data_IF_871529704193
#
_entry.id   IF_871529704193
#
_cell.length_a   1.000
_cell.length_b   1.000
_cell.length_c   1.000
_cell.angle_alpha   90.00
_cell.angle_beta   90.00
_cell.angle_gamma   90.00
#
_symmetry.space_group_name_H-M   'P 1'
#
loop_
_entity.id
_entity.type
_entity.pdbx_description
1 polymer ?
#
# COMPACT_ATOMS: atom_id res chain seq x y z
N UNK A 1 3.71 -81.33 22.67
CA UNK A 1 2.90 -80.29 23.44
C UNK A 1 4.09 -79.13 23.61
N UNK A 2 3.81 -78.04 22.91
CA UNK A 2 3.92 -76.64 23.45
C UNK A 2 3.69 -75.77 24.75
N UNK A 3 4.89 -75.62 25.14
CA UNK A 3 5.50 -74.35 26.41
C UNK A 3 4.61 -73.62 26.46
N UNK A 4 3.67 -72.98 26.64
CA UNK A 4 3.64 -71.59 25.84
C UNK A 4 3.97 -70.75 27.21
N UNK A 5 4.56 -69.88 26.61
CA UNK A 5 5.10 -69.39 27.42
C UNK A 5 5.02 -67.92 28.13
N UNK A 6 4.00 -68.24 28.96
CA UNK A 6 2.54 -67.23 29.80
C UNK A 6 3.76 -66.22 30.64
N UNK A 7 5.12 -66.41 30.86
CA UNK A 7 5.89 -65.72 31.36
C UNK A 7 6.27 -64.59 30.52
N UNK A 8 6.59 -64.57 28.98
CA UNK A 8 6.88 -63.87 28.31
C UNK A 8 5.52 -62.75 27.66
N UNK A 9 4.66 -63.40 27.36
CA UNK A 9 3.32 -63.25 27.00
C UNK A 9 2.84 -61.79 28.00
N UNK A 10 3.05 -62.63 29.23
CA UNK A 10 2.64 -61.14 30.42
C UNK A 10 3.42 -60.33 30.51
N UNK A 11 4.56 -60.03 30.13
CA UNK A 11 5.77 -58.96 30.49
C UNK A 11 5.84 -58.36 29.07
N UNK A 12 5.25 -59.05 28.02
CA UNK A 12 5.02 -58.26 26.85
C UNK A 12 3.76 -57.46 26.57
N UNK A 13 3.06 -57.60 26.71
CA UNK A 13 1.46 -56.92 27.53
C UNK A 13 1.96 -56.06 28.32
N UNK A 14 2.66 -56.15 29.66
CA UNK A 14 3.04 -54.87 30.38
C UNK A 14 3.75 -53.53 29.95
N UNK A 15 4.30 -54.36 28.63
CA UNK A 15 5.57 -53.40 28.55
C UNK A 15 4.81 -53.00 27.17
N UNK A 16 3.53 -53.08 26.31
CA UNK A 16 3.14 -52.81 25.51
C UNK A 16 2.41 -51.61 26.10
N UNK A 17 1.52 -52.02 27.41
CA UNK A 17 0.84 -51.26 28.44
C UNK A 17 1.13 -49.85 28.69
N UNK A 18 2.31 -50.13 29.17
CA UNK A 18 3.38 -48.92 29.67
C UNK A 18 3.93 -48.08 28.63
N UNK A 19 4.35 -48.53 27.56
CA UNK A 19 4.48 -47.86 26.39
C UNK A 19 3.64 -47.16 25.94
N UNK A 20 2.26 -47.46 25.92
CA UNK A 20 0.97 -46.94 25.65
C UNK A 20 0.59 -46.06 26.48
N UNK A 21 0.75 -45.81 27.63
CA UNK A 21 0.25 -44.92 28.75
C UNK A 21 1.44 -44.04 28.93
N UNK A 22 2.86 -44.05 28.59
CA UNK A 22 4.00 -42.98 28.21
C UNK A 22 3.58 -42.39 27.19
N UNK A 23 2.93 -42.55 25.81
CA UNK A 23 3.01 -42.34 24.61
C UNK A 23 1.89 -41.35 25.23
N UNK A 24 0.55 -42.06 25.52
CA UNK A 24 -0.14 -40.91 25.97
C UNK A 24 0.09 -39.71 26.96
N UNK A 25 0.60 -39.94 27.84
CA UNK A 25 1.30 -38.97 28.89
C UNK A 25 1.84 -37.80 27.81
N UNK A 26 2.75 -38.22 27.29
CA UNK A 26 3.46 -37.50 26.33
C UNK A 26 2.78 -36.58 25.33
N UNK A 27 1.67 -37.05 24.73
CA UNK A 27 0.79 -36.76 23.55
C UNK A 27 -0.15 -35.46 25.05
N UNK A 28 -0.31 -35.82 25.53
CA UNK A 28 -1.54 -34.63 26.71
C UNK A 28 -0.64 -33.91 27.18
N UNK A 29 0.80 -33.88 27.36
CA UNK A 29 1.70 -32.73 28.24
C UNK A 29 2.14 -32.08 26.80
N UNK A 30 2.54 -32.39 25.55
CA UNK A 30 2.71 -31.73 24.54
C UNK A 30 1.36 -30.86 24.19
N UNK A 31 0.04 -31.51 23.86
CA UNK A 31 -0.84 -30.70 23.18
C UNK A 31 -1.04 -29.63 24.90
N UNK A 32 -1.37 -29.60 25.97
CA UNK A 32 -1.28 -29.12 27.08
C UNK A 32 -0.25 -28.04 26.54
N UNK A 33 1.07 -28.18 26.04
CA UNK A 33 1.96 -27.02 25.99
C UNK A 33 1.39 -26.29 24.74
N UNK A 34 0.88 -27.12 23.86
CA UNK A 34 0.99 -25.95 22.26
C UNK A 34 -0.81 -25.33 22.89
N UNK A 35 -1.69 -25.80 23.81
CA UNK A 35 -3.04 -24.99 24.04
C UNK A 35 -2.26 -23.94 25.20
N UNK A 36 -1.77 -24.29 26.37
CA UNK A 36 -2.19 -23.80 27.60
C UNK A 36 -0.36 -22.70 27.76
N UNK A 37 0.64 -23.42 26.84
CA UNK A 37 1.61 -22.44 27.60
C UNK A 37 2.25 -21.88 26.23
N UNK A 38 2.39 -22.61 25.07
CA UNK A 38 3.02 -21.74 23.79
C UNK A 38 2.52 -20.10 23.41
N UNK A 39 0.54 -19.98 23.32
CA UNK A 39 0.22 -18.84 23.19
C UNK A 39 0.82 -17.73 24.06
N UNK A 40 1.06 -18.17 25.48
CA UNK A 40 2.07 -17.01 25.95
C UNK A 40 3.41 -16.60 26.31
N UNK A 41 3.75 -17.61 25.51
CA UNK A 41 5.69 -17.03 24.73
C UNK A 41 5.55 -15.98 24.50
N UNK A 42 5.75 -14.91 24.77
CA UNK A 42 6.15 -13.74 24.91
C UNK A 42 7.45 -13.48 24.64
N UNK A 43 7.68 -12.62 23.23
CA UNK A 43 9.02 -12.30 23.00
C UNK A 43 9.05 -10.68 22.63
N UNK A 44 10.36 -10.47 24.02
CA UNK A 44 10.45 -8.80 23.79
C UNK A 44 11.41 -8.38 22.45
N UNK A 45 11.18 -7.87 21.22
CA UNK A 45 11.52 -7.35 20.03
C UNK A 45 11.94 -5.84 20.23
N UNK A 46 13.25 -5.32 19.65
CA UNK A 46 13.34 -3.70 19.45
C UNK A 46 13.10 -3.63 17.87
N UNK A 47 12.03 -2.83 17.61
CA UNK A 47 12.24 -2.38 16.60
C UNK A 47 13.26 -1.94 15.70
N UNK A 48 13.96 -2.17 15.04
CA UNK A 48 15.22 -2.03 14.67
C UNK A 48 15.39 -0.49 13.32
N UNK A 49 14.12 -0.92 12.24
CA UNK A 49 14.23 0.26 11.28
C UNK A 49 12.23 0.69 11.53
N UNK A 50 11.76 1.95 11.62
CA UNK A 50 10.20 2.50 11.71
C UNK A 50 9.66 1.80 10.63
N UNK A 51 9.09 1.50 10.83
CA UNK A 51 7.12 0.86 10.13
C UNK A 51 6.37 1.66 10.40
N UNK A 52 6.14 3.12 9.93
CA UNK A 52 5.03 4.12 9.71
C UNK A 52 5.27 4.54 11.06
N UNK A 53 4.13 4.19 11.92
CA UNK A 53 3.29 4.09 13.27
C UNK A 53 4.77 3.74 14.12
N UNK A 54 5.31 2.35 14.11
CA UNK A 54 6.02 1.94 14.44
C UNK A 54 7.24 2.47 14.49
N UNK A 55 7.86 2.88 15.52
CA UNK A 55 9.07 3.68 15.77
C UNK A 55 10.35 2.79 15.68
N UNK A 56 11.69 3.42 15.51
CA UNK A 56 13.15 2.58 15.38
C UNK A 56 13.58 2.67 17.15
N UNK A 57 14.36 1.69 17.76
CA UNK A 57 14.15 1.74 19.03
C UNK A 57 13.10 1.19 20.22
N UNK A 58 12.10 1.27 19.45
CA UNK A 58 10.78 0.79 20.27
C UNK A 58 10.87 -0.75 20.73
N UNK A 59 10.64 -0.84 21.58
CA UNK A 59 10.95 -2.35 22.16
C UNK A 59 8.88 -2.74 22.53
N UNK A 60 9.04 -3.43 22.14
CA UNK A 60 7.74 -4.20 21.87
C UNK A 60 7.62 -5.54 22.55
N UNK A 61 6.52 -6.45 22.81
CA UNK A 61 6.37 -7.83 23.38
C UNK A 61 5.20 -8.42 22.20
N UNK A 62 6.16 -9.06 21.36
CA UNK A 62 5.30 -9.85 20.61
C UNK A 62 4.64 -11.52 21.31
N UNK A 63 3.67 -11.99 20.75
CA UNK A 63 3.36 -13.30 21.03
C UNK A 63 3.59 -14.14 19.93
N UNK A 64 4.45 -15.51 20.19
CA UNK A 64 4.57 -16.16 19.38
C UNK A 64 3.79 -16.90 18.59
N UNK A 65 3.35 -17.01 17.50
CA UNK A 65 2.27 -17.81 16.30
C UNK A 65 2.66 -18.93 16.22
N UNK A 66 1.75 -20.18 17.31
CA UNK A 66 2.20 -21.49 16.92
C UNK A 66 0.82 -22.09 15.92
N UNK A 67 0.23 -21.33 15.01
CA UNK A 67 -0.74 -22.17 14.58
C UNK A 67 -2.19 -22.22 14.96
N UNK A 68 -2.17 -22.29 16.30
CA UNK A 68 -3.58 -22.17 17.47
C UNK A 68 -3.86 -20.86 17.42
N UNK A 69 -3.32 -19.69 17.62
CA UNK A 69 -4.01 -18.61 17.99
C UNK A 69 -4.14 -18.05 17.00
N UNK A 70 -5.43 -17.15 17.09
CA UNK A 70 -6.29 -16.32 16.26
C UNK A 70 -5.65 -15.32 15.80
N UNK A 71 -4.92 -14.70 14.76
CA UNK A 71 -4.76 -13.30 14.27
C UNK A 71 -5.60 -12.82 13.84
N UNK A 72 -6.01 -11.45 14.39
CA UNK A 72 -7.65 -10.74 14.26
C UNK A 72 -6.75 -9.48 13.27
N UNK A 73 -8.12 -8.81 12.50
CA UNK A 73 -7.68 -7.70 11.89
C UNK A 73 -7.73 -6.78 13.53
N UNK A 74 -6.23 -5.60 12.74
CA UNK A 74 -5.81 -4.62 12.85
C UNK A 74 -4.30 -5.21 13.78
N UNK A 75 -4.25 -6.53 14.52
CA UNK A 75 -3.05 -7.05 14.71
C UNK A 75 -1.90 -6.69 13.84
N UNK A 76 -0.67 -6.11 14.38
CA UNK A 76 0.69 -6.46 13.81
C UNK A 76 1.53 -7.95 13.84
N UNK A 77 1.62 -7.99 12.82
CA UNK A 77 2.66 -9.54 12.15
C UNK A 77 3.67 -9.50 12.07
N UNK A 78 4.53 -10.33 12.66
CA UNK A 78 5.84 -10.68 12.13
C UNK A 78 6.23 -12.03 11.09
N UNK A 79 6.28 -11.41 9.77
CA UNK A 79 7.02 -12.96 8.94
C UNK A 79 7.56 -12.71 8.23
N UNK A 80 8.43 -14.14 7.18
CA UNK A 80 8.80 -13.96 6.66
C UNK A 80 8.45 -13.67 4.80
N UNK A 81 9.16 -12.86 4.82
CA UNK A 81 9.03 -12.30 3.24
C UNK A 81 10.06 -12.85 2.53
N UNK A 82 9.46 -13.75 1.56
CA UNK A 82 10.76 -14.12 0.52
C UNK A 82 11.70 -12.93 -0.85
N UNK A 83 11.14 -12.19 -0.70
CA UNK A 83 11.39 -10.81 -1.42
C UNK A 83 12.19 -9.70 -0.51
N UNK A 84 12.55 -10.13 0.83
CA UNK A 84 13.26 -9.50 1.95
C UNK A 84 13.99 -10.67 2.66
N UNK A 85 15.29 -9.88 2.49
CA UNK A 85 16.18 -11.16 3.39
C UNK A 85 16.18 -10.84 4.75
N UNK A 86 14.99 -10.56 5.30
CA UNK A 86 14.16 -10.75 7.09
C UNK A 86 13.47 -10.66 7.08
N UNK A 87 12.93 -10.26 8.24
CA UNK A 87 11.41 -10.09 9.19
C UNK A 87 10.80 -8.91 8.79
N UNK A 88 9.78 -9.07 8.26
CA UNK A 88 8.50 -8.23 7.77
C UNK A 88 7.44 -7.39 8.57
N UNK A 89 7.80 -6.53 9.00
CA UNK A 89 6.43 -6.08 10.07
C UNK A 89 5.31 -5.64 9.64
N UNK A 90 4.16 -5.75 10.04
CA UNK A 90 2.73 -5.45 8.95
C UNK A 90 1.72 -5.47 10.10
N UNK A 91 0.89 -4.46 9.73
CA UNK A 91 -0.73 -4.84 9.98
C UNK A 91 -1.71 -5.71 9.38
N UNK A 92 -2.29 -6.65 9.93
CA UNK A 92 -3.48 -7.22 9.10
C UNK A 92 -4.61 -6.44 8.98
N UNK A 93 -5.15 -5.97 7.84
CA UNK A 93 -5.93 -5.55 7.73
C UNK A 93 -7.36 -6.42 7.41
N UNK A 94 -7.13 -7.39 6.66
CA UNK A 94 -8.21 -8.40 5.80
C UNK A 94 -7.93 -10.07 6.83
N UNK A 95 -9.00 -10.64 7.26
CA UNK A 95 -8.91 -12.05 7.89
C UNK A 95 -9.56 -13.31 6.92
N UNK A 96 -9.35 -14.12 7.21
CA UNK A 96 -9.83 -14.99 5.79
C UNK A 96 -11.47 -15.04 5.70
N UNK A 97 -11.89 -14.56 4.35
CA UNK A 97 -13.05 -14.46 3.99
C UNK A 97 -13.84 -12.79 4.05
N UNK A 98 -12.84 -11.80 4.02
CA UNK A 98 -12.91 -10.30 4.30
C UNK A 98 -12.88 -9.84 3.02
N UNK A 99 -13.67 -9.15 2.44
CA UNK A 99 -13.40 -8.57 1.37
C UNK A 99 -12.41 -7.31 1.04
N UNK A 100 -12.12 -7.17 0.45
CA UNK A 100 -11.12 -5.88 0.44
C UNK A 100 -11.17 -4.98 -0.74
N UNK A 101 -11.60 -3.70 -0.86
CA UNK A 101 -11.41 -3.21 -2.02
C UNK A 101 -10.61 -1.80 -1.53
N UNK A 102 -9.68 -1.66 -2.59
CA UNK A 102 -8.65 -0.43 -2.32
C UNK A 102 -9.31 0.68 -3.32
N UNK A 103 -10.06 1.95 -3.07
CA UNK A 103 -9.93 2.89 -3.75
C UNK A 103 -9.63 4.43 -3.70
N UNK A 104 -9.34 4.96 -4.25
CA UNK A 104 -8.93 6.75 -3.86
C UNK A 104 -7.81 6.63 -3.33
N UNK A 105 -6.59 5.43 -3.04
CA UNK A 105 -5.91 5.64 -1.78
C UNK A 105 -6.48 5.12 -0.30
N UNK A 106 -7.16 5.09 -0.76
CA UNK A 106 -7.86 4.29 1.07
C UNK A 106 -8.45 3.11 1.20
N UNK A 107 -8.30 1.99 2.13
CA UNK A 107 -9.06 0.88 2.18
C UNK A 107 -10.74 0.54 2.57
N UNK A 108 -11.37 -0.42 2.12
CA UNK A 108 -12.57 -0.34 2.25
C UNK A 108 -12.88 -1.72 2.72
N UNK A 109 -13.50 -2.52 4.24
CA UNK A 109 -13.07 -3.46 4.11
C UNK A 109 -14.58 -4.12 4.24
N UNK A 110 -14.63 -4.99 4.17
CA UNK A 110 -16.36 -5.46 4.05
C UNK A 110 -17.84 -4.69 3.40
N UNK A 111 -17.28 -3.61 2.58
CA UNK A 111 -17.93 -2.68 2.30
C UNK A 111 -17.90 -1.52 2.78
N UNK A 112 -17.17 -1.18 3.53
CA UNK A 112 -16.94 -0.31 4.98
C UNK A 112 -16.08 0.50 4.33
N UNK A 113 -15.88 2.01 4.71
CA UNK A 113 -14.42 2.94 4.82
C UNK A 113 -13.81 2.56 6.22
N UNK A 114 -12.87 1.78 6.01
CA UNK A 114 -11.74 1.70 7.04
C UNK A 114 -11.01 3.01 7.76
N UNK A 115 -11.58 3.47 9.19
CA UNK A 115 -10.68 4.61 9.54
C UNK A 115 -9.03 4.33 9.75
N UNK A 116 -7.96 4.45 9.45
CA UNK A 116 -6.80 4.34 9.39
C UNK A 116 -5.73 5.42 10.14
N UNK A 117 -6.07 5.27 11.56
CA UNK A 117 -5.48 6.74 12.04
C UNK A 117 -3.81 6.28 12.55
N UNK A 118 -3.38 5.43 12.29
CA UNK A 118 -2.04 4.73 12.84
C UNK A 118 -1.12 4.88 11.12
N UNK A 119 -1.84 5.24 9.91
CA UNK A 119 -1.16 5.82 8.98
C UNK A 119 -0.42 7.20 8.75
N UNK A 120 1.20 7.07 8.19
CA UNK A 120 1.39 8.45 8.27
C UNK A 120 0.88 9.31 7.57
N UNK A 121 -0.19 9.54 6.29
CA UNK A 121 -0.90 10.27 5.55
C UNK A 121 -1.88 9.42 4.62
N UNK A 122 -2.82 10.34 4.49
CA UNK A 122 -4.22 9.89 3.98
C UNK A 122 -3.48 9.52 2.39
N UNK A 123 -4.67 9.02 1.80
CA UNK A 123 -4.64 8.34 0.38
C UNK A 123 -3.13 8.28 -0.39
N UNK A 124 -2.42 7.35 0.80
CA UNK A 124 -1.10 6.60 0.09
C UNK A 124 -1.05 5.18 -0.28
N UNK A 125 -2.50 4.76 -0.22
CA UNK A 125 -2.50 2.91 -0.67
C UNK A 125 -2.33 3.07 -2.00
N UNK A 126 -1.47 2.66 -2.91
CA UNK A 126 -0.84 2.97 -4.06
C UNK A 126 -0.95 1.78 -4.93
N UNK A 127 -1.86 1.69 -6.08
CA UNK A 127 -2.59 0.64 -6.77
C UNK A 127 -1.88 0.63 -7.99
N UNK A 128 -1.62 1.44 -8.90
CA UNK A 128 -1.11 1.93 -10.44
C UNK A 128 0.06 1.68 -10.52
N UNK A 129 0.97 1.42 -9.91
CA UNK A 129 2.41 1.28 -10.47
C UNK A 129 2.16 -0.88 -10.95
N UNK A 130 3.24 -0.67 -11.82
CA UNK A 130 3.61 -2.04 -12.08
C UNK A 130 4.27 -3.41 -11.42
N UNK A 131 4.07 -3.06 -10.26
CA UNK A 131 4.85 -4.43 -9.47
C UNK A 131 3.29 -4.97 -8.38
N UNK A 132 2.23 -4.04 -8.39
CA UNK A 132 0.87 -4.15 -7.59
C UNK A 132 0.38 -5.93 -8.85
N UNK A 133 0.32 -6.83 -8.08
CA UNK A 133 0.13 -8.31 -8.56
C UNK A 133 -1.42 -8.78 -7.97
N UNK A 134 -2.31 -7.92 -6.80
CA UNK A 134 -3.32 -8.22 -6.25
C UNK A 134 -4.28 -6.84 -5.93
N UNK A 135 -5.13 -6.28 -5.26
CA UNK A 135 -5.77 -5.33 -4.71
C UNK A 135 -5.58 -4.09 -5.95
N UNK A 136 -5.75 -4.07 -7.28
CA UNK A 136 -5.76 -2.66 -8.09
C UNK A 136 -6.77 -1.99 -7.71
N UNK A 137 -6.78 -0.94 -7.91
CA UNK A 137 -7.58 0.41 -7.63
C UNK A 137 -9.21 -0.23 -7.98
N UNK A 138 -9.88 -0.28 -7.15
CA UNK A 138 -11.54 -0.66 -7.35
C UNK A 138 -12.00 -2.13 -7.26
N UNK A 139 -10.48 -3.03 -7.68
CA UNK A 139 -10.50 -4.05 -7.28
C UNK A 139 -11.43 -4.97 -6.23
N UNK A 140 -12.02 -5.76 -6.21
CA UNK A 140 -12.56 -6.55 -4.80
C UNK A 140 -12.18 -7.63 -4.49
N UNK A 141 -11.01 -7.63 -3.66
CA UNK A 141 -10.44 -8.86 -3.47
C UNK A 141 -10.75 -9.68 -2.14
N UNK A 142 -11.18 -11.02 -2.06
CA UNK A 142 -11.23 -11.81 -1.06
C UNK A 142 -10.44 -12.27 -0.35
N UNK A 143 -10.20 -12.59 1.06
CA UNK A 143 -8.97 -13.16 1.79
C UNK A 143 -9.15 -14.50 1.34
N UNK A 144 -8.70 -15.71 1.45
CA UNK A 144 -8.56 -16.91 0.56
C UNK A 144 -8.18 -17.53 2.76
N UNK A 145 -8.79 -18.78 2.93
CA UNK A 145 -8.87 -19.47 4.03
C UNK A 145 -7.30 -19.37 4.26
N UNK A 146 -6.86 -19.34 5.82
CA UNK A 146 -5.49 -19.59 6.36
C UNK A 146 -4.98 -18.77 6.12
N UNK A 147 -5.15 -17.48 5.25
CA UNK A 147 -4.26 -16.40 5.05
C UNK A 147 -4.49 -14.97 5.13
N UNK A 148 -3.90 -13.92 5.16
CA UNK A 148 -4.01 -12.30 5.49
C UNK A 148 -3.57 -11.77 4.41
N UNK A 149 -4.13 -10.53 4.30
CA UNK A 149 -4.01 -9.37 3.87
C UNK A 149 -3.39 -8.56 4.60
N UNK A 150 -2.35 -7.70 4.55
CA UNK A 150 -1.68 -7.11 4.98
C UNK A 150 -0.93 -5.67 4.38
N UNK A 151 -1.31 -4.67 5.16
CA UNK A 151 -0.57 -3.55 4.53
C UNK A 151 0.67 -2.87 5.59
N UNK A 152 1.51 -2.35 5.23
CA UNK A 152 2.60 -1.73 5.80
C UNK A 152 1.81 0.35 6.63
N UNK A 153 1.76 0.19 7.62
CA UNK A 153 1.35 1.53 7.85
C UNK A 153 2.32 2.64 7.35
N UNK A 154 3.61 2.81 7.07
CA UNK A 154 3.99 3.47 5.57
C UNK A 154 3.37 2.89 4.70
N UNK A 155 2.33 3.65 3.74
CA UNK A 155 2.08 3.32 2.78
C UNK A 155 2.70 3.38 1.74
N UNK A 156 3.66 3.96 1.59
CA UNK A 156 4.22 4.34 0.41
C UNK A 156 5.35 3.32 0.50
N UNK A 157 6.07 3.07 1.67
CA UNK A 157 7.10 2.12 1.73
C UNK A 157 6.88 1.12 2.26
N UNK A 158 7.52 -0.05 2.20
CA UNK A 158 7.36 -1.69 2.59
C UNK A 158 6.99 -2.56 2.10
N UNK A 159 7.10 -3.72 2.32
CA UNK A 159 6.53 -4.72 1.89
C UNK A 159 5.09 -4.67 2.11
N UNK A 160 4.36 -5.41 1.30
CA UNK A 160 2.71 -5.43 1.48
C UNK A 160 2.11 -6.79 0.81
N UNK A 161 0.68 -6.78 1.01
CA UNK A 161 -0.09 -7.76 -0.04
C UNK A 161 0.01 -7.55 -1.01
N UNK A 162 0.09 -6.09 -1.51
CA UNK A 162 -0.18 -5.47 -2.52
C UNK A 162 0.91 -6.14 -4.10
N UNK A 163 2.08 -6.11 -3.52
CA UNK A 163 3.03 -6.32 -4.14
C UNK A 163 3.74 -8.11 -4.10
N UNK A 164 3.01 -8.50 -2.57
CA UNK A 164 4.16 -10.14 -1.89
C UNK A 164 2.45 -11.49 -2.43
N UNK A 165 1.21 -11.08 -2.58
CA UNK A 165 -0.16 -11.52 -2.58
C UNK A 165 -0.47 -11.83 -1.03
N UNK A 166 -1.39 -12.53 -0.73
CA UNK A 166 -1.53 -12.91 0.62
C UNK A 166 -0.64 -13.87 1.71
N UNK A 167 -0.37 -13.12 2.52
CA UNK A 167 0.58 -13.70 3.29
C UNK A 167 0.14 -15.01 4.00
N UNK A 168 0.54 -16.42 3.88
CA UNK A 168 0.12 -17.53 4.16
C UNK A 168 0.06 -17.50 5.92
N UNK A 169 -0.60 -18.33 6.62
CA UNK A 169 -0.35 -18.19 7.79
C UNK A 169 0.86 -19.14 8.54
N UNK A 170 1.28 -19.91 8.44
CA UNK A 170 2.26 -21.13 8.45
C UNK A 170 3.65 -20.26 7.72
N UNK A 171 3.44 -18.74 7.48
CA UNK A 171 4.75 -18.10 7.24
C UNK A 171 4.84 -16.69 8.25
N UNK A 172 4.00 -16.59 9.36
CA UNK A 172 3.33 -15.61 10.61
C UNK A 172 4.51 -16.44 11.60
N UNK A 173 5.42 -15.60 12.33
CA UNK A 173 5.98 -16.50 13.09
C UNK A 173 5.66 -15.50 14.29
N UNK A 174 5.21 -14.36 14.94
CA UNK A 174 5.00 -13.73 15.94
C UNK A 174 3.70 -12.34 15.51
N UNK A 175 3.42 -12.40 16.39
CA UNK A 175 1.89 -11.02 16.39
C UNK A 175 2.09 -10.43 17.49
N UNK A 176 1.41 -9.12 17.29
CA UNK A 176 1.03 -8.33 18.74
C UNK A 176 -0.20 -7.99 18.48
N UNK A 177 -1.20 -8.09 19.20
CA UNK A 177 -2.44 -8.32 19.21
C UNK A 177 -2.93 -6.50 19.28
N UNK A 178 -3.70 -6.05 18.51
CA UNK A 178 -4.12 -4.35 18.97
C UNK A 178 -4.65 -4.00 19.86
N UNK A 179 -5.33 -4.87 20.38
CA UNK A 179 -5.62 -5.01 21.85
C UNK A 179 -4.82 -4.71 23.01
N UNK A 180 -3.69 -5.00 23.09
CA UNK A 180 -2.58 -4.89 23.48
C UNK A 180 -1.64 -3.62 23.43
N UNK A 181 -1.86 -3.23 22.55
CA UNK A 181 -1.47 -1.29 21.50
C UNK A 181 -2.08 -0.72 22.32
N UNK A 182 -3.00 -0.73 22.81
CA UNK A 182 -4.18 0.10 23.48
C UNK A 182 -4.08 -0.27 25.11
N UNK A 183 -3.34 -0.98 25.69
CA UNK A 183 -3.64 -0.95 27.47
C UNK A 183 -1.80 -1.41 27.94
N UNK A 184 -0.82 -1.28 27.13
CA UNK A 184 0.15 -1.53 27.93
C UNK A 184 0.79 -0.27 27.94
N UNK A 185 1.99 -0.47 29.55
CA UNK A 185 2.14 -0.36 30.60
C UNK A 185 3.39 1.29 30.23
N UNK A 186 3.72 1.12 29.10
CA UNK A 186 4.24 2.12 28.13
C UNK A 186 3.50 3.52 27.62
N UNK A 187 3.14 4.59 27.81
CA UNK A 187 2.51 5.76 27.55
C UNK A 187 1.94 5.36 26.28
N UNK A 188 0.80 5.76 25.78
CA UNK A 188 0.34 5.11 24.42
C UNK A 188 0.86 6.10 23.96
N UNK A 189 1.06 7.54 24.10
CA UNK A 189 1.33 8.28 23.71
C UNK A 189 2.90 8.32 22.87
N UNK A 190 3.65 7.66 23.85
CA UNK A 190 4.64 7.27 22.88
C UNK A 190 5.52 6.63 21.69
N UNK A 191 3.81 5.16 21.93
CA UNK A 191 3.79 4.13 20.72
C UNK A 191 3.11 4.89 19.28
N UNK A 192 1.87 5.41 19.40
CA UNK A 192 1.25 6.50 18.60
C UNK A 192 0.76 7.81 18.87
N UNK A 193 1.68 8.56 18.82
CA UNK A 193 1.51 10.28 19.07
C UNK A 193 1.24 10.83 18.09
N UNK A 194 1.34 10.25 17.27
CA UNK A 194 1.06 10.89 15.30
C UNK A 194 -0.28 10.25 15.13
N UNK A 195 -1.29 9.74 15.61
CA UNK A 195 -2.19 9.64 15.29
C UNK A 195 -3.12 10.46 14.26
N UNK A 196 -2.68 10.13 13.42
CA UNK A 196 -3.73 11.29 12.05
C UNK A 196 -5.10 11.26 12.34
N UNK A 197 -5.52 12.50 12.09
CA UNK A 197 -6.96 13.00 12.27
C UNK A 197 -7.42 12.63 11.01
N UNK A 198 -8.47 11.72 10.99
CA UNK A 198 -9.32 10.66 9.65
C UNK A 198 -10.62 11.39 9.69
N UNK A 199 -11.00 12.02 10.41
CA UNK A 199 -12.41 12.65 10.32
C UNK A 199 -13.07 13.26 8.97
N UNK A 200 -11.26 13.65 8.52
CA UNK A 200 -12.30 14.33 7.11
C UNK A 200 -11.41 13.52 5.77
N UNK A 201 -11.05 12.41 6.26
CA UNK A 201 -10.49 11.27 5.33
C UNK A 201 -11.56 10.79 3.88
N UNK A 202 -12.92 10.54 3.99
CA UNK A 202 -13.67 10.24 2.90
C UNK A 202 -13.55 11.78 2.21
N UNK A 203 -13.95 12.97 2.70
CA UNK A 203 -13.87 13.99 1.73
C UNK A 203 -12.62 14.44 1.06
N UNK A 204 -11.65 13.86 1.26
CA UNK A 204 -10.39 13.86 0.36
C UNK A 204 -10.28 13.00 -0.79
N UNK A 205 -11.07 11.85 -0.68
CA UNK A 205 -11.79 11.21 -1.92
C UNK A 205 -11.55 12.05 -3.16
N UNK A 206 -12.10 13.28 -3.36
CA UNK A 206 -12.81 13.95 -3.88
C UNK A 206 -12.04 15.46 -4.54
N UNK A 207 -10.82 15.25 -3.69
CA UNK A 207 -10.03 16.22 -4.34
C UNK A 207 -8.57 15.53 -5.07
N UNK A 208 -7.82 16.49 -5.63
CA UNK A 208 -6.64 15.86 -6.26
C UNK A 208 -5.34 15.92 -5.28
N UNK A 209 -4.55 15.12 -5.09
CA UNK A 209 -3.49 14.98 -4.39
C UNK A 209 -2.38 15.70 -4.82
N UNK A 210 -2.60 15.99 -5.81
CA UNK A 210 -1.07 17.06 -7.16
C UNK A 210 -1.52 18.28 -6.57
N UNK A 211 -0.64 19.12 -5.55
CA UNK A 211 -0.88 20.60 -5.91
C UNK A 211 0.44 20.98 -6.96
N UNK A 212 -0.56 21.21 -8.13
CA UNK A 212 -0.20 21.46 -9.71
C UNK A 212 1.15 22.84 -9.16
N UNK A 213 1.08 24.11 -8.57
CA UNK A 213 2.02 24.86 -7.96
C UNK A 213 3.32 24.11 -7.45
N UNK A 214 2.88 23.59 -6.56
CA UNK A 214 3.99 23.02 -5.79
C UNK A 214 5.10 22.10 -6.28
N UNK A 215 4.16 21.46 -7.08
CA UNK A 215 4.72 20.47 -8.39
C UNK A 215 5.58 21.60 -9.41
N UNK A 216 5.03 22.19 -10.12
CA UNK A 216 5.82 23.21 -11.08
C UNK A 216 7.34 24.11 -10.38
N UNK A 217 6.95 23.87 -9.18
CA UNK A 217 8.37 24.70 -8.35
C UNK A 217 9.01 23.13 -7.97
N UNK A 218 8.68 22.39 -7.73
CA UNK A 218 9.75 21.04 -7.42
C UNK A 218 10.39 20.91 -9.09
N UNK A 219 9.47 21.65 -9.67
CA UNK A 219 10.08 20.47 -11.44
C UNK A 219 11.49 22.19 -11.94
N UNK A 220 11.03 23.38 -11.29
CA UNK A 220 12.00 24.05 -11.64
C UNK A 220 13.38 23.98 -10.85
N UNK A 221 13.41 23.97 -9.17
CA UNK A 221 14.12 23.58 -8.77
C UNK A 221 14.99 22.94 -9.39
N UNK A 222 14.59 21.58 -9.44
CA UNK A 222 15.79 20.49 -10.44
C UNK A 222 15.55 20.89 -11.54
N UNK A 223 15.57 21.68 -12.65
CA UNK A 223 15.62 22.33 -13.62
C UNK A 223 16.84 23.06 -13.36
N UNK A 224 16.73 24.02 -12.54
CA UNK A 224 18.11 24.83 -11.95
C UNK A 224 19.03 24.35 -11.17
N UNK A 225 19.10 22.79 -10.96
CA UNK A 225 20.10 22.35 -10.56
C UNK A 225 21.09 21.73 -11.52
N UNK A 226 20.35 21.82 -12.61
CA UNK A 226 20.82 21.08 -13.89
C UNK A 226 20.87 21.65 -14.63
N UNK A 227 21.31 23.42 -14.47
CA UNK A 227 21.54 24.51 -15.23
C UNK A 227 20.65 24.93 -16.64
N UNK A 228 19.29 24.66 -16.43
CA UNK A 228 18.50 24.61 -17.12
C UNK A 228 17.16 26.02 -16.32
N UNK A 229 16.80 26.94 -17.02
CA UNK A 229 16.21 27.77 -17.18
C UNK A 229 14.64 27.27 -16.47
N UNK A 230 14.36 28.27 -15.83
CA UNK A 230 13.02 27.67 -14.73
C UNK A 230 11.88 27.97 -15.97
N UNK A 231 10.88 27.28 -15.50
CA UNK A 231 9.71 27.31 -16.51
C UNK A 231 8.73 28.24 -16.06
N UNK A 232 8.23 29.30 -16.80
CA UNK A 232 6.89 30.15 -16.40
C UNK A 232 5.61 28.85 -16.58
N UNK A 233 4.99 29.27 -15.37
CA UNK A 233 3.60 28.66 -15.23
C UNK A 233 2.71 29.45 -16.07
N UNK A 234 1.74 28.79 -16.63
CA UNK A 234 1.08 29.92 -17.48
C UNK A 234 -0.88 29.36 -17.39
N UNK A 235 -1.48 30.00 -16.73
CA UNK A 235 -3.06 29.68 -16.74
C UNK A 235 -3.41 29.63 -18.15
N UNK A 236 -2.93 30.15 -19.15
CA UNK A 236 -4.06 29.96 -20.37
C UNK A 236 -3.89 28.51 -21.23
N UNK A 237 -2.50 28.26 -20.34
CA UNK A 237 -1.66 26.99 -20.79
C UNK A 237 -2.51 25.76 -20.07
N UNK A 238 -2.87 25.74 -18.83
CA UNK A 238 -3.74 24.89 -17.84
C UNK A 238 -4.84 25.26 -18.33
N UNK A 239 -5.87 25.88 -18.75
CA UNK A 239 -7.10 26.15 -19.28
C UNK A 239 -6.82 25.33 -20.59
N UNK A 240 -5.93 25.10 -21.34
CA UNK A 240 -5.62 24.40 -22.83
C UNK A 240 -5.75 22.39 -21.73
N UNK A 241 -5.14 22.82 -21.06
CA UNK A 241 -5.08 21.19 -20.68
C UNK A 241 -6.56 20.26 -20.01
N UNK A 242 -6.76 21.48 -19.45
CA UNK A 242 -8.41 21.49 -18.70
C UNK A 242 -9.32 20.93 -19.93
N UNK A 243 -9.43 22.04 -20.95
CA UNK A 243 -10.59 21.21 -21.79
C UNK A 243 -9.79 20.47 -22.49
N UNK A 244 -8.64 20.03 -22.35
CA UNK A 244 -7.82 18.79 -23.53
C UNK A 244 -9.02 17.58 -22.59
N UNK A 245 -8.59 17.61 -20.95
CA UNK A 245 -9.09 16.39 -19.95
C UNK A 245 -10.72 16.46 -19.68
N UNK A 246 -12.00 18.04 -19.93
CA UNK A 246 -12.84 17.57 -20.21
C UNK A 246 -13.23 16.66 -21.63
N UNK A 247 -12.67 17.20 -22.60
CA UNK A 247 -12.99 16.63 -23.77
C UNK A 247 -13.09 14.79 -23.36
N UNK A 248 -11.60 14.57 -23.54
CA UNK A 248 -11.14 13.09 -22.88
C UNK A 248 -12.43 12.72 -21.77
N UNK A 249 -12.90 12.87 -20.89
CA UNK A 249 -13.58 12.40 -20.14
C UNK A 249 -15.33 12.27 -20.98
N UNK A 250 -15.47 13.15 -21.41
CA UNK A 250 -16.84 12.91 -22.71
C UNK A 250 -16.84 11.36 -22.93
N UNK A 251 -16.06 11.41 -23.79
CA UNK A 251 -16.00 9.84 -24.52
C UNK A 251 -15.43 8.70 -24.12
N UNK A 252 -14.64 8.87 -22.57
CA UNK A 252 -13.85 7.91 -21.39
C UNK A 252 -12.90 7.18 -22.78
N UNK A 253 -11.78 8.54 -23.31
CA UNK A 253 -10.62 8.62 -24.47
C UNK A 253 -9.44 9.64 -23.72
N UNK A 254 -8.88 8.65 -22.95
CA UNK A 254 -7.72 9.53 -22.40
C UNK A 254 -6.64 9.37 -23.40
N UNK A 255 -6.82 8.98 -24.07
CA UNK A 255 -5.46 8.51 -25.58
C UNK A 255 -4.95 9.87 -26.31
N UNK A 256 -3.77 10.01 -26.52
CA UNK A 256 -2.76 10.91 -26.91
C UNK A 256 -3.59 11.42 -28.15
N UNK A 257 -3.78 10.43 -29.13
CA UNK A 257 -4.28 10.51 -30.26
C UNK A 257 -5.85 11.02 -30.70
N UNK A 258 -6.35 10.96 -29.54
CA UNK A 258 -7.69 11.50 -29.11
C UNK A 258 -8.51 10.81 -30.01
N UNK A 259 -8.62 9.31 -30.08
CA UNK A 259 -9.44 8.44 -31.20
C UNK A 259 -10.70 8.40 -31.11
N UNK A 260 -11.35 8.75 -30.60
CA UNK A 260 -12.74 8.89 -30.37
C UNK A 260 -13.36 10.46 -30.40
N UNK A 261 -12.70 11.27 -29.64
CA UNK A 261 -12.75 12.46 -29.30
C UNK A 261 -12.62 13.65 -30.51
N UNK A 262 -11.30 13.15 -30.90
CA UNK A 262 -10.85 14.05 -32.21
C UNK A 262 -10.57 15.49 -31.81
N UNK A 263 -10.11 15.91 -30.16
CA UNK A 263 -10.12 16.87 -29.36
C UNK A 263 -8.24 17.13 -29.41
N UNK A 264 -7.99 16.82 -30.04
CA UNK A 264 -6.18 16.83 -29.31
C UNK A 264 -5.67 18.16 -28.65
N UNK A 265 -4.66 17.96 -28.26
CA UNK A 265 -3.86 19.01 -27.42
C UNK A 265 -3.98 20.50 -28.50
N UNK A 266 -3.12 20.40 -29.86
CA UNK A 266 -3.72 21.15 -30.52
C UNK A 266 -4.44 22.36 -30.92
N UNK A 267 -5.49 21.38 -30.75
CA UNK A 267 -7.20 21.74 -30.58
C UNK A 267 -7.44 22.85 -29.43
N UNK A 268 -7.06 21.72 -28.66
CA UNK A 268 -7.60 22.72 -27.21
C UNK A 268 -6.28 23.78 -26.32
N UNK A 269 -5.15 24.42 -27.19
CA UNK A 269 -4.12 25.43 -27.42
C UNK A 269 -5.04 26.25 -28.39
N UNK A 270 -5.94 25.70 -29.63
CA UNK A 270 -6.27 26.87 -30.64
C UNK A 270 -7.49 27.54 -29.36
N UNK A 271 -8.27 26.77 -29.07
CA UNK A 271 -9.58 27.24 -28.43
C UNK A 271 -9.36 28.06 -26.86
N UNK A 272 -7.98 27.97 -26.58
CA UNK A 272 -7.64 28.88 -25.28
C UNK A 272 -6.75 30.27 -25.81
N UNK A 273 -6.94 30.26 -27.31
CA UNK A 273 -6.03 31.31 -28.54
C UNK A 273 -4.80 31.25 -28.41
N UNK A 274 -4.31 30.12 -28.31
CA UNK A 274 -2.57 30.13 -29.04
C UNK A 274 -3.01 30.36 -30.08
N UNK A 275 -1.94 30.47 -30.87
CA UNK A 275 -1.37 30.76 -32.11
C UNK A 275 -0.99 30.15 -32.81
N UNK A 276 -0.60 29.58 -34.53
CA UNK A 276 -0.42 28.64 -35.06
C UNK A 276 1.11 28.19 -34.76
N UNK A 277 2.13 29.30 -34.36
CA UNK A 277 3.60 29.91 -33.67
C UNK A 277 3.58 28.88 -33.04
N UNK A 278 2.63 28.46 -31.61
CA UNK A 278 3.08 27.96 -30.55
C UNK A 278 3.49 26.58 -30.74
N UNK A 279 4.27 26.18 -30.14
CA UNK A 279 5.20 24.94 -30.04
C UNK A 279 4.56 23.96 -29.17
N UNK A 280 3.74 23.49 -29.26
CA UNK A 280 3.02 21.90 -27.88
C UNK A 280 4.63 21.13 -28.06
N UNK A 281 5.64 21.63 -26.81
CA UNK A 281 6.69 20.75 -26.85
C UNK A 281 6.20 19.05 -26.51
N UNK A 282 5.37 19.05 -25.60
CA UNK A 282 4.86 17.65 -24.96
C UNK A 282 3.54 17.99 -24.46
N UNK A 283 3.03 17.24 -24.43
CA UNK A 283 1.62 16.27 -23.79
C UNK A 283 1.86 15.27 -22.61
N UNK A 284 1.81 15.01 -21.81
CA UNK A 284 1.35 14.05 -20.62
C UNK A 284 -0.13 13.63 -19.92
N UNK A 285 -0.50 12.73 -20.20
CA UNK A 285 -1.44 12.38 -19.52
C UNK A 285 -1.40 11.14 -18.45
N UNK A 286 -1.83 11.14 -17.27
CA UNK A 286 -1.47 10.01 -16.06
C UNK A 286 -2.61 9.99 -15.38
N UNK A 287 -2.81 8.60 -15.10
CA UNK A 287 -3.89 8.28 -14.55
C UNK A 287 -2.96 7.76 -13.37
N UNK A 288 -2.76 8.26 -12.38
CA UNK A 288 -2.27 8.03 -10.73
C UNK A 288 -1.82 9.14 -9.90
N UNK A 289 -2.26 8.45 -8.68
CA UNK A 289 -2.36 9.01 -7.19
C UNK A 289 -1.10 9.62 -6.87
N UNK A 290 -0.42 10.46 -7.70
CA UNK A 290 0.64 11.44 -7.59
C UNK A 290 0.44 12.41 -6.60
N UNK A 291 1.37 13.11 -5.70
CA UNK A 291 1.37 14.37 -5.25
C UNK A 291 2.56 14.89 -6.09
N UNK A 292 3.23 16.21 -5.61
CA UNK A 292 3.99 16.98 -6.33
C UNK A 292 5.30 16.63 -6.03
N UNK A 293 5.87 15.96 -4.93
CA UNK A 293 6.90 15.16 -4.98
C UNK A 293 7.29 14.07 -5.70
N UNK A 294 6.12 12.80 -5.59
CA UNK A 294 5.97 12.03 -6.28
C UNK A 294 6.18 11.82 -7.69
N UNK A 295 5.44 12.88 -8.56
CA UNK A 295 4.93 13.23 -9.73
C UNK A 295 6.56 13.67 -10.09
N UNK A 296 7.06 14.99 -9.67
CA UNK A 296 8.30 15.33 -10.23
C UNK A 296 9.47 14.26 -9.93
N UNK A 297 9.42 13.33 -9.14
CA UNK A 297 10.55 11.97 -9.21
C UNK A 297 10.37 10.93 -10.65
N UNK A 298 9.07 10.98 -10.45
CA UNK A 298 8.55 9.77 -11.41
C UNK A 298 8.96 10.62 -12.99
N UNK A 299 8.81 11.89 -13.40
CA UNK A 299 9.23 12.26 -14.28
C UNK A 299 10.74 12.12 -14.56
N UNK A 300 11.65 12.38 -13.68
CA UNK A 300 13.21 12.72 -13.27
C UNK A 300 13.93 11.28 -13.30
N UNK A 301 13.10 10.47 -12.93
CA UNK A 301 13.75 9.09 -13.12
C UNK A 301 13.29 8.20 -13.64
N UNK A 302 12.17 8.35 -14.68
CA UNK A 302 11.50 7.19 -15.47
C UNK A 302 11.34 7.64 -16.80
N UNK A 303 11.73 8.64 -17.22
CA UNK A 303 11.61 9.34 -18.92
C UNK A 303 11.64 10.39 -19.35
N UNK A 304 11.24 11.50 -18.71
CA UNK A 304 11.09 12.69 -19.29
C UNK A 304 11.95 13.93 -18.60
N UNK A 305 13.20 13.55 -17.83
CA UNK A 305 14.29 14.19 -17.80
C UNK A 305 14.62 15.06 -18.47
N UNK A 306 15.05 14.93 -19.76
CA UNK A 306 15.72 15.13 -20.46
C UNK A 306 14.37 16.35 -21.74
N UNK A 307 13.67 15.83 -21.73
CA UNK A 307 12.28 16.64 -22.30
C UNK A 307 11.74 18.19 -21.06
N UNK A 308 12.27 17.94 -20.12
CA UNK A 308 12.22 18.98 -18.96
C UNK A 308 13.60 19.95 -18.82
N UNK A 309 14.65 19.22 -19.69
CA UNK A 309 15.88 20.33 -19.46
C UNK A 309 16.01 20.75 -20.79
N UNK A 310 15.13 20.73 -21.50
CA UNK A 310 15.44 21.01 -22.71
C UNK A 310 15.12 22.43 -22.77
N UNK A 311 16.08 23.77 -23.48
CA UNK A 311 16.55 24.87 -23.46
C UNK A 311 15.30 25.35 -24.28
N UNK A 312 14.70 24.64 -25.21
CA UNK A 312 13.34 25.11 -25.82
C UNK A 312 12.00 25.40 -24.52
N UNK A 313 12.30 24.41 -23.95
CA UNK A 313 11.01 24.10 -22.85
C UNK A 313 11.05 25.85 -22.26
N UNK A 314 9.75 26.58 -22.53
CA UNK A 314 9.73 27.88 -21.89
C UNK A 314 8.34 27.93 -20.65
N UNK A 315 6.98 27.17 -21.15
CA UNK A 315 6.00 27.30 -20.28
C UNK A 315 5.51 25.85 -19.94
N UNK A 316 4.74 26.14 -18.80
CA UNK A 316 4.13 24.99 -18.52
C UNK A 316 2.65 24.64 -18.05
N UNK A 317 1.76 24.15 -18.11
CA UNK A 317 0.67 24.48 -17.93
C UNK A 317 -0.02 22.91 -17.35
N UNK A 318 -0.80 22.32 -16.12
CA UNK A 318 -0.76 21.60 -15.70
C UNK A 318 -2.37 21.81 -14.36
N UNK A 319 -3.15 20.33 -14.82
CA UNK A 319 -4.39 20.26 -14.41
C UNK A 319 -4.23 19.22 -13.52
N UNK A 320 -5.01 18.54 -12.63
CA UNK A 320 -5.31 17.60 -11.85
C UNK A 320 -6.88 17.20 -10.87
N UNK A 321 -7.57 16.34 -11.76
CA UNK A 321 -8.49 16.35 -11.33
C UNK A 321 -8.61 14.70 -10.92
N UNK A 322 -9.75 14.97 -10.01
CA UNK A 322 -10.68 13.59 -9.51
C UNK A 322 -11.72 12.92 -10.25
N UNK A 323 -11.54 12.26 -11.22
CA UNK A 323 -12.74 11.48 -12.25
C UNK A 323 -13.40 10.31 -11.58
N UNK A 324 -14.49 9.88 -11.92
CA UNK A 324 -15.33 8.56 -11.35
C UNK A 324 -15.20 8.20 -12.67
N UNK A 325 -14.06 7.14 -13.06
CA UNK A 325 -14.50 6.14 -14.04
C UNK A 325 -15.23 4.52 -12.75
N UNK A 326 -16.35 4.37 -13.74
CA UNK A 326 -17.25 3.09 -13.14
C UNK A 326 -16.98 2.81 -12.24
N UNK A 327 -17.52 4.28 -11.31
CA UNK A 327 -17.36 4.62 -9.66
C UNK A 327 -16.41 4.18 -8.94
N UNK A 328 -15.01 4.02 -9.61
CA UNK A 328 -13.55 4.47 -9.10
C UNK A 328 -12.73 5.62 -9.66
N UNK A 329 -12.85 6.25 -8.02
CA UNK A 329 -12.07 7.71 -8.48
C UNK A 329 -11.08 7.55 -8.74
N UNK A 330 -10.24 8.23 -9.51
CA UNK A 330 -8.91 8.69 -9.98
C UNK A 330 -8.38 9.89 -10.03
N UNK A 331 -7.30 9.73 -9.92
CA UNK A 331 -6.72 11.11 -10.25
C UNK A 331 -6.24 11.26 -11.75
N UNK A 332 -6.60 11.48 -12.26
CA UNK A 332 -6.11 11.76 -13.43
C UNK A 332 -5.24 13.29 -13.78
N UNK A 333 -3.97 13.39 -14.68
CA UNK A 333 -3.39 14.77 -14.57
C UNK A 333 -3.04 14.64 -16.04
N UNK A 334 -3.30 16.17 -16.71
CA UNK A 334 -2.93 16.37 -18.10
C UNK A 334 -1.83 17.95 -18.06
N UNK A 335 -1.02 17.84 -18.31
CA UNK A 335 -0.29 19.09 -18.75
C UNK A 335 0.54 18.82 -19.80
N UNK A 336 0.61 20.68 -20.75
CA UNK A 336 0.98 20.62 -21.98
C UNK A 336 2.55 21.71 -21.28
N UNK A 337 3.16 21.28 -22.19
CA UNK A 337 5.07 22.12 -22.02
C UNK A 337 4.40 22.94 -23.60
N UNK A 338 5.15 24.44 -23.17
CA UNK A 338 5.40 24.83 -24.79
C UNK A 338 6.59 25.30 -25.02
N UNK A 339 7.50 25.44 -26.05
CA UNK A 339 8.77 25.76 -26.59
C UNK A 339 8.51 26.65 -27.13
N UNK A 340 9.58 27.48 -27.71
CA UNK A 340 9.40 28.64 -28.08
C UNK A 340 10.43 28.22 -29.42
#
# INVERSE_FOLDING_TARGET
MQKINIGNDIRIRRFYSRSRTLLTVGAILLLIYQLIVSPFILKPQKVTVSYGSLKSGTLLTFVYHNGFSRINRADIIIYFSPKNSGDTITRVIGIPGDKIILKGGFVYLNGKFLKEPYTIQPRKTWTDYSGVIIGKNCEEIIVPQRKYFVLSDDREYGFNSLVEGFISEDKITDYLPAKLLKNFIFNPNDLFNNNRDTSKDMELVKEPILDTQDYVRLINIKRQENGAEPLRYDKKLERSADLRLQNMLKLDDLSYEATKSGYVAWKALADVGYNDKAYLYLERTLEANFNSNSLSNFYWEFGDRENFLSKELKYIGVVSKIVDIDSCPKQVIVQHLLGQ
#
